data_IF_847793630748
#
_entry.id   IF_847793630748
#
_cell.length_a   1.000
_cell.length_b   1.000
_cell.length_c   1.000
_cell.angle_alpha   90.00
_cell.angle_beta   90.00
_cell.angle_gamma   90.00
#
_symmetry.space_group_name_H-M   'P 1'
#
loop_
_entity.id
_entity.type
_entity.pdbx_description
1 polymer ?
#
# COMPACT_ATOMS: atom_id res chain seq x y z
N UNK A 1 14.82 27.29 -14.40
CA UNK A 1 13.35 28.15 -14.58
C UNK A 1 12.49 26.59 -14.67
N UNK A 2 11.84 25.73 -13.44
CA UNK A 2 10.71 25.30 -14.22
C UNK A 2 9.45 26.16 -14.34
N UNK A 3 8.91 25.38 -15.11
CA UNK A 3 7.43 25.84 -15.38
C UNK A 3 6.40 25.50 -14.40
N UNK A 4 5.32 26.88 -13.58
CA UNK A 4 5.05 26.87 -12.65
C UNK A 4 3.39 25.70 -12.44
N UNK A 5 3.18 24.77 -11.35
CA UNK A 5 2.07 24.24 -10.95
C UNK A 5 0.84 25.32 -11.28
N UNK A 6 -0.10 24.57 -11.86
CA UNK A 6 -1.62 26.06 -12.01
C UNK A 6 -2.40 26.38 -10.57
N UNK A 7 -1.63 27.64 -9.94
CA UNK A 7 -2.65 27.77 -8.67
C UNK A 7 -3.91 27.80 -8.95
N UNK A 8 -4.74 27.01 -8.06
CA UNK A 8 -6.17 27.65 -8.76
C UNK A 8 -6.38 28.20 -7.12
N UNK A 9 -6.50 29.24 -7.07
CA UNK A 9 -7.21 30.09 -5.89
C UNK A 9 -8.74 30.68 -5.59
N UNK A 10 -9.83 30.15 -4.98
CA UNK A 10 -10.44 29.94 -3.88
C UNK A 10 -11.35 29.23 -3.63
N UNK A 11 -11.32 28.54 -2.19
CA UNK A 11 -12.47 28.30 -1.17
C UNK A 11 -11.52 28.30 -0.07
N UNK A 12 -12.09 29.29 0.60
CA UNK A 12 -12.13 29.68 1.80
C UNK A 12 -13.58 28.80 2.92
N UNK A 13 -12.51 27.82 3.52
CA UNK A 13 -11.66 28.17 5.03
C UNK A 13 -11.42 26.79 5.34
N UNK A 14 -10.16 26.90 5.64
CA UNK A 14 -9.18 26.10 5.81
C UNK A 14 -8.93 25.86 7.22
N UNK A 15 -9.80 24.43 7.87
CA UNK A 15 -9.70 24.55 8.96
C UNK A 15 -9.98 22.76 9.38
N UNK A 16 -9.29 21.92 8.61
CA UNK A 16 -9.38 20.64 8.60
C UNK A 16 -8.50 19.53 9.16
N UNK A 17 -8.32 19.43 10.58
CA UNK A 17 -7.44 18.87 11.42
C UNK A 17 -7.11 17.67 11.19
N UNK A 18 -5.81 17.31 10.56
CA UNK A 18 -4.98 16.05 10.92
C UNK A 18 -5.75 14.84 10.04
N UNK A 19 -4.77 13.95 9.59
CA UNK A 19 -5.42 12.43 8.97
C UNK A 19 -5.97 12.64 7.72
N UNK A 20 -6.61 12.07 7.45
CA UNK A 20 -7.39 11.90 5.87
C UNK A 20 -8.10 13.28 5.85
N UNK A 21 -8.69 14.09 6.65
CA UNK A 21 -9.75 14.84 6.88
C UNK A 21 -9.17 16.67 6.59
N UNK A 22 -7.52 16.37 5.92
CA UNK A 22 -7.14 17.70 5.80
C UNK A 22 -7.38 17.64 4.13
N UNK A 23 -7.71 16.42 2.91
CA UNK A 23 -8.28 16.41 1.97
C UNK A 23 -9.75 16.65 1.74
N UNK A 24 -10.51 16.58 2.93
CA UNK A 24 -11.94 16.93 2.43
C UNK A 24 -12.19 18.17 2.42
N UNK A 25 -13.57 18.19 1.58
CA UNK A 25 -14.32 19.85 1.34
C UNK A 25 -15.28 19.64 1.99
N UNK A 26 -16.03 20.90 2.60
CA UNK A 26 -17.76 20.60 2.69
C UNK A 26 -18.67 20.57 1.78
N UNK A 27 -19.55 19.94 1.79
CA UNK A 27 -20.76 19.77 1.36
C UNK A 27 -21.81 20.51 1.50
N UNK A 28 -21.89 21.46 0.22
CA UNK A 28 -23.56 22.11 -0.01
C UNK A 28 -24.85 20.95 -0.15
N UNK A 29 -25.79 21.74 0.94
CA UNK A 29 -27.13 20.83 1.04
C UNK A 29 -27.40 20.49 -0.20
N UNK A 30 -27.75 21.06 -1.63
CA UNK A 30 -27.65 20.08 -2.95
C UNK A 30 -27.22 19.04 -2.91
N UNK A 31 -25.80 18.95 -3.26
CA UNK A 31 -25.05 17.87 -3.87
C UNK A 31 -24.70 16.80 -2.49
N UNK A 32 -25.54 17.00 -0.87
CA UNK A 32 -25.67 15.58 -0.57
C UNK A 32 -26.32 14.80 -0.86
N UNK A 33 -25.53 13.72 -0.81
CA UNK A 33 -26.18 12.29 -1.45
C UNK A 33 -27.18 11.45 -0.77
N UNK A 34 -27.96 11.25 -0.81
CA UNK A 34 -29.04 10.50 -0.50
C UNK A 34 -28.63 8.78 -0.38
N UNK A 35 -27.87 8.95 0.81
CA UNK A 35 -27.02 7.48 1.41
C UNK A 35 -26.21 7.51 2.88
N UNK A 36 -26.15 6.41 3.34
CA UNK A 36 -25.99 6.44 4.48
C UNK A 36 -24.48 6.82 4.90
N UNK A 37 -23.83 7.54 6.01
CA UNK A 37 -22.55 7.56 5.79
C UNK A 37 -22.06 6.57 6.94
N UNK A 38 -20.91 5.77 5.57
CA UNK A 38 -20.07 4.63 6.15
C UNK A 38 -19.61 3.91 7.47
N UNK A 39 -19.15 5.27 8.01
CA UNK A 39 -18.94 5.60 9.40
C UNK A 39 -19.94 5.40 10.66
N UNK A 40 -21.01 6.30 10.24
CA UNK A 40 -22.05 6.52 12.02
C UNK A 40 -23.36 5.95 11.19
N UNK A 41 -23.36 4.73 10.09
CA UNK A 41 -24.73 4.20 10.15
C UNK A 41 -25.43 5.32 10.07
N UNK A 42 -25.86 6.62 9.51
CA UNK A 42 -26.81 7.37 9.72
C UNK A 42 -26.92 8.26 8.40
N UNK A 43 -27.60 8.31 7.85
CA UNK A 43 -28.80 9.25 6.45
C UNK A 43 -27.50 10.15 6.38
N UNK A 44 -26.54 10.62 5.46
CA UNK A 44 -26.29 11.84 5.06
C UNK A 44 -27.02 13.27 5.18
N UNK A 45 -28.76 12.65 4.66
CA UNK A 45 -29.48 13.72 4.52
C UNK A 45 -30.92 13.57 5.27
N UNK A 46 -30.38 13.37 6.94
CA UNK A 46 -31.25 13.35 7.72
C UNK A 46 -31.90 14.96 8.13
N UNK A 47 -33.09 15.06 8.63
CA UNK A 47 -33.86 16.21 8.90
C UNK A 47 -33.48 16.86 9.75
N UNK A 48 -32.31 17.35 10.13
CA UNK A 48 -31.65 17.99 11.44
C UNK A 48 -30.71 19.25 10.85
N UNK A 49 -30.77 20.60 11.57
CA UNK A 49 -29.72 21.55 11.18
C UNK A 49 -28.96 21.90 11.90
N UNK A 50 -27.31 21.89 11.51
CA UNK A 50 -26.99 22.04 10.68
C UNK A 50 -26.34 21.07 9.63
N UNK A 51 -26.69 20.31 8.55
CA UNK A 51 -26.09 19.15 7.64
C UNK A 51 -24.34 19.59 7.64
N UNK A 52 -23.62 19.20 8.50
CA UNK A 52 -22.48 19.01 8.34
C UNK A 52 -21.94 17.94 7.76
N UNK A 53 -21.72 17.91 6.16
CA UNK A 53 -21.42 16.87 5.39
C UNK A 53 -19.78 17.04 4.85
N UNK A 54 -18.81 16.66 4.41
CA UNK A 54 -17.87 16.53 4.02
C UNK A 54 -17.45 15.31 2.57
N UNK A 55 -17.20 15.86 1.95
CA UNK A 55 -16.54 15.18 0.61
C UNK A 55 -14.89 14.93 0.50
N UNK A 56 -14.33 13.91 0.36
CA UNK A 56 -13.18 13.31 0.15
C UNK A 56 -13.05 14.05 -1.61
N UNK A 57 -11.31 13.36 -2.17
CA UNK A 57 -11.37 13.80 -3.29
C UNK A 57 -11.59 12.54 -4.53
N UNK A 58 -12.03 11.12 -3.57
CA UNK A 58 -12.77 10.24 -4.43
C UNK A 58 -13.80 10.18 -4.47
N UNK A 59 -14.90 11.32 -3.89
CA UNK A 59 -16.02 11.66 -4.20
C UNK A 59 -16.97 10.85 -3.15
N UNK A 60 -16.58 10.36 -2.32
CA UNK A 60 -17.19 9.42 -1.11
C UNK A 60 -17.64 11.12 -0.08
N UNK A 61 -18.46 10.78 0.66
CA UNK A 61 -19.23 11.68 1.55
C UNK A 61 -19.18 10.87 3.08
N UNK A 62 -19.15 11.96 4.03
CA UNK A 62 -18.95 11.71 4.96
C UNK A 62 -19.57 13.24 6.54
N UNK A 63 -20.31 12.32 7.75
CA UNK A 63 -20.30 13.50 7.95
C UNK A 63 -18.99 14.22 8.80
N UNK A 64 -19.10 14.99 9.53
CA UNK A 64 -18.06 15.94 9.52
C UNK A 64 -17.62 16.00 11.15
N UNK A 65 -18.62 15.12 12.33
CA UNK A 65 -18.29 14.80 13.51
C UNK A 65 -17.97 13.31 13.50
N UNK A 66 -17.22 12.52 12.48
CA UNK A 66 -16.66 11.59 12.67
C UNK A 66 -15.23 11.65 12.18
N UNK A 67 -14.38 12.76 12.18
CA UNK A 67 -13.30 13.45 11.56
C UNK A 67 -12.34 13.12 13.09
N UNK A 68 -11.69 12.09 12.84
CA UNK A 68 -10.27 11.39 13.53
C UNK A 68 -8.43 11.87 13.15
N UNK A 69 -8.22 13.48 13.69
CA UNK A 69 -7.17 14.08 13.33
C UNK A 69 -5.69 12.43 13.27
N UNK A 70 -5.84 11.59 13.68
CA UNK A 70 -4.87 10.23 14.10
C UNK A 70 -5.88 8.97 12.84
N UNK A 71 -6.32 9.45 11.99
CA UNK A 71 -6.92 8.54 11.32
C UNK A 71 -5.72 8.33 9.88
N UNK A 72 -5.68 6.95 9.75
CA UNK A 72 -4.61 7.19 8.45
C UNK A 72 -5.11 7.58 7.16
N UNK A 73 -4.57 8.57 6.15
CA UNK A 73 -4.37 9.13 5.07
C UNK A 73 -5.41 8.67 4.27
N UNK A 74 -6.16 7.54 3.93
CA UNK A 74 -6.82 6.42 3.00
C UNK A 74 -8.79 6.86 3.00
N UNK A 75 -9.28 6.73 2.35
CA UNK A 75 -10.81 6.85 2.42
C UNK A 75 -11.47 5.88 2.97
N UNK A 76 -11.88 5.80 4.38
CA UNK A 76 -12.96 4.51 5.00
C UNK A 76 -14.30 3.68 4.34
N UNK A 77 -14.27 3.91 2.88
CA UNK A 77 -15.47 3.52 2.05
C UNK A 77 -14.13 2.60 0.62
N UNK A 78 -13.23 3.28 0.31
CA UNK A 78 -12.97 2.77 -0.74
C UNK A 78 -11.20 2.59 -0.79
N UNK A 79 -10.71 3.35 0.59
CA UNK A 79 -9.39 2.24 0.83
C UNK A 79 -8.61 2.85 -0.04
N UNK A 80 -8.72 3.89 -0.65
CA UNK A 80 -7.86 4.79 -1.64
C UNK A 80 -6.99 5.99 -0.60
N UNK A 81 -5.54 5.77 -0.66
CA UNK A 81 -4.91 6.36 0.06
C UNK A 81 -4.88 7.99 -0.85
N UNK A 82 -4.52 8.84 0.10
CA UNK A 82 -4.40 10.40 -0.57
C UNK A 82 -2.53 11.06 -0.13
N UNK A 83 -2.36 9.93 0.59
CA UNK A 83 -0.71 10.42 0.42
C UNK A 83 -0.09 8.89 0.80
N UNK A 84 1.12 8.99 0.33
CA UNK A 84 1.87 7.82 -0.22
C UNK A 84 2.28 7.11 1.32
N UNK A 85 1.82 5.89 2.03
CA UNK A 85 1.76 5.41 3.22
C UNK A 85 3.47 4.74 3.18
N UNK A 86 4.03 5.53 4.49
CA UNK A 86 5.39 5.07 4.77
C UNK A 86 5.08 3.88 5.60
N UNK A 87 5.36 2.73 5.38
CA UNK A 87 5.65 1.34 6.31
C UNK A 87 6.99 1.66 7.55
N UNK A 88 6.97 0.22 8.34
CA UNK A 88 7.77 0.38 9.72
C UNK A 88 8.78 -0.90 9.06
N UNK A 89 8.97 -1.28 7.57
CA UNK A 89 9.89 -2.21 7.37
C UNK A 89 11.70 -1.80 7.53
N UNK A 90 12.20 -2.67 8.69
CA UNK A 90 13.29 -2.23 8.90
C UNK A 90 14.64 -1.38 8.33
N UNK A 91 15.13 -0.09 8.60
CA UNK A 91 15.80 0.57 7.56
C UNK A 91 16.62 -0.07 6.71
N UNK A 92 17.73 -0.60 7.35
CA UNK A 92 18.82 -1.46 7.09
C UNK A 92 18.30 -2.77 5.83
N UNK A 93 16.85 -2.57 5.71
CA UNK A 93 16.29 -3.41 4.74
C UNK A 93 17.28 -3.34 3.67
N UNK A 94 17.84 -4.50 2.61
CA UNK A 94 18.03 -4.30 1.23
C UNK A 94 17.34 -5.27 0.55
N UNK A 95 16.97 -4.90 -0.83
CA UNK A 95 16.52 -4.90 -1.94
C UNK A 95 17.19 -5.46 -2.99
N UNK A 96 17.57 -6.61 -3.91
CA UNK A 96 18.47 -6.58 -5.13
C UNK A 96 17.57 -7.12 -6.22
N UNK A 97 18.25 -6.42 -7.31
CA UNK A 97 16.94 -7.45 -8.24
C UNK A 97 18.12 -8.11 -9.20
N UNK A 98 17.98 -9.30 -9.55
CA UNK A 98 18.68 -9.68 -10.78
C UNK A 98 17.87 -10.31 -12.10
N UNK A 99 18.25 -10.67 -13.06
CA UNK A 99 17.20 -10.64 -14.76
C UNK A 99 18.42 -11.90 -15.01
N UNK A 100 16.96 -13.51 -14.30
CA UNK A 100 17.70 -14.21 -14.68
C UNK A 100 17.14 -15.22 -16.01
N UNK A 101 18.06 -15.44 -16.87
CA UNK A 101 17.76 -15.27 -18.45
C UNK A 101 17.66 -16.87 -18.40
N UNK A 102 18.00 -17.87 -17.87
CA UNK A 102 18.06 -19.20 -17.37
C UNK A 102 16.85 -19.40 -17.08
N UNK A 103 16.26 -18.63 -16.27
CA UNK A 103 14.90 -19.31 -15.43
C UNK A 103 13.65 -19.19 -16.20
N UNK A 104 12.86 -20.03 -16.55
CA UNK A 104 11.45 -19.83 -16.90
C UNK A 104 10.65 -20.07 -15.87
N UNK A 105 9.40 -19.50 -15.95
CA UNK A 105 8.54 -19.80 -14.41
C UNK A 105 7.65 -20.87 -15.11
N UNK A 106 7.06 -21.88 -14.68
CA UNK A 106 6.19 -22.50 -15.32
C UNK A 106 4.36 -22.03 -15.82
N UNK A 107 3.94 -21.50 -16.41
CA UNK A 107 2.76 -20.41 -17.07
C UNK A 107 3.76 -19.06 -17.86
N UNK A 108 4.91 -19.06 -18.09
CA UNK A 108 5.32 -17.99 -18.63
C UNK A 108 6.50 -18.11 -19.10
N UNK A 109 7.02 -19.41 -19.91
CA UNK A 109 7.57 -19.96 -20.47
C UNK A 109 8.55 -19.12 -21.72
N UNK A 110 7.36 -18.66 -22.35
CA UNK A 110 7.47 -17.31 -23.57
C UNK A 110 8.19 -15.99 -23.21
N UNK A 111 8.60 -15.51 -21.58
CA UNK A 111 9.18 -14.61 -20.94
C UNK A 111 10.70 -14.68 -20.96
N UNK A 112 11.42 -13.64 -21.72
CA UNK A 112 12.85 -13.63 -21.99
C UNK A 112 13.37 -14.34 -20.85
N UNK A 113 12.81 -13.35 -19.58
CA UNK A 113 13.60 -13.87 -18.33
C UNK A 113 13.16 -14.14 -17.28
N UNK A 114 13.33 -14.14 -15.92
CA UNK A 114 12.53 -14.40 -15.36
C UNK A 114 13.08 -13.24 -13.93
N UNK A 115 12.31 -12.07 -13.11
CA UNK A 115 13.43 -11.45 -12.66
C UNK A 115 13.17 -12.46 -10.70
N UNK A 116 14.62 -12.42 -10.27
CA UNK A 116 14.61 -12.84 -8.87
C UNK A 116 15.42 -11.72 -7.89
N UNK A 117 14.14 -11.44 -7.18
CA UNK A 117 14.41 -10.73 -5.99
C UNK A 117 15.39 -11.63 -4.83
N UNK A 118 16.13 -10.27 -4.26
CA UNK A 118 16.60 -10.67 -3.00
C UNK A 118 16.23 -9.88 -1.97
N UNK A 119 15.84 -10.20 -1.18
CA UNK A 119 15.83 -9.25 0.04
C UNK A 119 16.46 -9.79 1.60
N UNK A 120 17.07 -8.85 1.99
CA UNK A 120 18.02 -8.94 3.35
C UNK A 120 17.50 -8.03 4.06
N UNK A 121 17.11 -8.76 5.50
CA UNK A 121 16.58 -7.59 6.65
C UNK A 121 17.90 -8.06 7.83
N UNK A 122 18.83 -7.16 7.75
CA UNK A 122 19.58 -7.71 9.17
C UNK A 122 18.61 -7.79 10.54
N UNK A 123 19.37 -8.28 11.71
CA UNK A 123 18.75 -8.73 13.04
C UNK A 123 19.26 -7.04 13.54
N UNK A 124 18.54 -6.69 14.25
CA UNK A 124 18.06 -5.15 14.82
C UNK A 124 17.51 -5.10 15.96
N UNK A 125 16.89 -3.36 16.22
CA UNK A 125 16.43 -3.53 17.35
C UNK A 125 15.04 -2.98 17.11
N UNK A 126 13.94 -3.08 17.43
CA UNK A 126 12.30 -2.64 17.31
C UNK A 126 12.50 -1.15 17.20
N UNK A 127 12.15 -0.12 16.19
CA UNK A 127 12.03 1.12 16.42
C UNK A 127 10.56 1.20 16.81
N UNK A 128 10.33 2.83 17.34
CA UNK A 128 8.84 3.32 17.79
C UNK A 128 8.12 2.97 17.03
N UNK A 129 7.75 2.70 16.00
CA UNK A 129 6.72 2.34 15.39
C UNK A 129 6.06 0.84 15.68
N UNK A 130 7.20 -0.58 15.80
CA UNK A 130 7.25 -1.49 16.01
C UNK A 130 5.96 -1.92 17.04
N UNK A 131 5.99 -3.55 16.84
CA UNK A 131 4.82 -3.80 18.16
C UNK A 131 5.33 -3.56 19.47
N UNK A 132 6.74 -4.19 20.00
CA UNK A 132 7.45 -3.71 20.73
C UNK A 132 8.88 -2.89 21.14
N UNK A 133 8.96 -1.55 20.83
CA UNK A 133 9.97 -1.18 20.91
C UNK A 133 10.74 -1.25 21.73
N UNK A 134 12.36 -1.07 21.47
CA UNK A 134 13.49 -1.52 21.94
C UNK A 134 14.18 -2.78 22.16
N UNK A 135 13.02 -3.52 21.71
CA UNK A 135 13.63 -5.12 21.68
C UNK A 135 14.36 -5.40 20.80
N UNK A 136 14.59 -6.38 20.68
CA UNK A 136 15.73 -7.11 19.46
C UNK A 136 14.99 -7.70 18.70
N UNK A 137 15.21 -8.09 17.20
CA UNK A 137 14.76 -9.01 16.84
C UNK A 137 15.35 -9.31 15.36
N UNK A 138 14.52 -10.93 15.05
CA UNK A 138 15.92 -11.28 14.29
C UNK A 138 15.38 -11.16 12.68
N UNK A 139 16.18 -11.02 11.79
CA UNK A 139 16.39 -10.61 10.75
C UNK A 139 16.03 -11.96 9.43
N UNK A 140 16.02 -11.43 8.35
CA UNK A 140 15.80 -13.05 7.47
C UNK A 140 16.31 -12.42 6.52
N UNK A 141 16.66 -13.24 5.52
CA UNK A 141 16.84 -13.51 3.68
C UNK A 141 15.94 -14.30 2.82
N UNK A 142 15.29 -13.59 2.49
CA UNK A 142 14.29 -13.99 1.67
C UNK A 142 14.79 -13.86 -0.11
N UNK A 143 13.92 -14.90 -0.99
CA UNK A 143 13.95 -14.82 -2.46
C UNK A 143 12.52 -14.50 -3.40
N UNK A 144 11.98 -14.04 -3.91
CA UNK A 144 11.15 -13.96 -4.54
C UNK A 144 11.06 -13.90 -5.94
N UNK A 145 9.75 -14.04 -7.09
CA UNK A 145 10.33 -14.69 -8.75
C UNK A 145 9.09 -13.91 -8.94
N UNK A 146 9.45 -13.28 -10.06
CA UNK A 146 8.17 -12.02 -10.64
C UNK A 146 8.67 -12.44 -12.73
N UNK A 147 7.57 -13.17 -13.33
CA UNK A 147 8.24 -13.06 -14.70
C UNK A 147 8.43 -12.02 -15.68
N UNK A 148 9.47 -12.49 -16.59
CA UNK A 148 9.60 -10.69 -16.96
C UNK A 148 9.05 -10.64 -18.34
N UNK A 149 7.55 -10.66 -18.33
CA UNK A 149 6.46 -9.81 -18.87
C UNK A 149 6.48 -8.53 -19.05
N UNK A 150 5.18 -7.82 -19.85
CA UNK A 150 5.35 -7.10 -19.29
C UNK A 150 4.15 -6.37 -17.84
N UNK A 151 3.30 -7.05 -18.19
CA UNK A 151 2.62 -6.94 -16.80
C UNK A 151 3.89 -7.12 -15.48
N UNK A 152 4.88 -8.16 -15.31
CA UNK A 152 5.68 -8.69 -14.39
C UNK A 152 6.46 -7.23 -14.06
N UNK A 153 6.79 -6.63 -15.22
CA UNK A 153 7.26 -5.64 -14.92
C UNK A 153 6.65 -4.48 -14.14
N UNK A 154 5.42 -4.40 -15.11
CA UNK A 154 4.95 -3.51 -13.88
C UNK A 154 4.55 -3.71 -12.48
N UNK A 155 4.55 -5.08 -12.21
CA UNK A 155 4.98 -5.35 -10.54
C UNK A 155 5.63 -5.09 -10.23
N UNK A 156 6.98 -5.14 -10.92
CA UNK A 156 8.24 -5.11 -10.45
C UNK A 156 8.69 -3.45 -9.71
N UNK A 157 8.12 -2.84 -11.15
CA UNK A 157 8.05 -1.27 -10.58
C UNK A 157 7.02 -1.07 -9.18
N UNK A 158 6.25 -1.44 -8.88
CA UNK A 158 5.33 -0.98 -7.72
C UNK A 158 5.89 -1.38 -6.27
N UNK A 159 6.26 -3.27 -6.69
CA UNK A 159 7.07 -3.40 -5.56
C UNK A 159 8.50 -3.20 -5.13
N UNK A 160 9.14 -2.70 -6.01
CA UNK A 160 10.35 -1.42 -6.07
C UNK A 160 10.31 -0.31 -5.03
N UNK A 161 9.09 0.33 -5.61
CA UNK A 161 8.58 1.42 -4.83
C UNK A 161 7.34 1.22 -3.40
N UNK A 162 7.07 0.20 -3.55
CA UNK A 162 6.72 -0.44 -1.86
C UNK A 162 7.58 -0.66 -0.99
N UNK A 163 9.05 -1.13 -1.83
CA UNK A 163 9.86 -1.49 -0.52
C UNK A 163 10.79 -0.19 -0.45
N UNK A 164 10.98 0.98 -1.09
CA UNK A 164 11.43 2.23 -0.63
C UNK A 164 10.65 2.87 0.37
N UNK A 165 9.00 2.69 0.15
CA UNK A 165 8.50 3.09 1.08
C UNK A 165 8.18 1.72 2.24
N UNK A 166 8.75 1.62 2.47
CA UNK A 166 8.94 0.84 3.79
C UNK A 166 7.93 -0.64 3.65
N UNK A 167 7.09 -0.83 2.88
CA UNK A 167 6.01 -1.61 3.14
C UNK A 167 6.19 -3.19 2.66
N UNK A 168 7.30 -3.60 2.44
CA UNK A 168 7.19 -5.10 2.06
C UNK A 168 7.30 -5.66 3.40
N UNK A 169 8.01 -5.25 4.62
CA UNK A 169 8.11 -5.95 5.47
C UNK A 169 7.49 -5.49 6.81
N UNK A 170 7.45 -5.98 7.92
CA UNK A 170 7.38 -5.71 9.14
C UNK A 170 8.18 -6.39 10.15
N UNK A 171 8.40 -5.72 11.56
CA UNK A 171 8.83 -6.87 12.39
C UNK A 171 7.58 -7.14 13.36
N UNK A 172 7.07 -8.43 13.52
CA UNK A 172 5.84 -8.97 14.02
C UNK A 172 6.21 -10.48 14.79
N UNK A 173 5.06 -11.19 15.25
CA UNK A 173 5.06 -12.52 15.67
C UNK A 173 4.73 -13.15 14.07
N UNK A 174 5.05 -14.44 13.84
CA UNK A 174 5.42 -15.47 12.55
C UNK A 174 4.28 -16.16 13.01
N UNK A 175 3.23 -16.05 12.30
CA UNK A 175 1.97 -17.21 12.10
C UNK A 175 1.93 -18.14 12.17
N UNK A 176 2.93 -18.23 11.50
CA UNK A 176 3.24 -19.88 10.85
C UNK A 176 4.62 -20.76 12.02
N UNK A 177 4.99 -20.36 12.65
CA UNK A 177 6.04 -20.85 13.73
C UNK A 177 5.88 -20.22 14.87
N UNK A 178 5.24 -19.28 15.34
CA UNK A 178 5.09 -19.25 16.31
C UNK A 178 6.28 -17.91 17.06
N UNK A 179 6.86 -18.13 15.87
CA UNK A 179 8.13 -16.95 16.40
C UNK A 179 7.97 -15.71 16.73
N UNK A 180 8.48 -15.11 17.98
CA UNK A 180 8.02 -13.36 18.18
C UNK A 180 9.52 -12.76 17.83
N UNK A 181 9.25 -11.12 17.42
CA UNK A 181 10.32 -10.24 16.96
C UNK A 181 11.31 -10.83 16.20
N UNK A 182 10.29 -10.98 15.14
CA UNK A 182 10.73 -11.44 13.74
C UNK A 182 10.62 -10.33 12.84
N UNK A 183 11.57 -10.50 11.60
CA UNK A 183 10.97 -10.15 10.35
C UNK A 183 9.69 -11.19 9.94
N UNK A 184 8.19 -10.02 9.32
CA UNK A 184 7.21 -11.50 8.74
C UNK A 184 7.40 -10.71 7.60
N UNK A 185 6.59 -10.82 6.35
CA UNK A 185 5.79 -9.94 5.01
C UNK A 185 4.83 -9.54 5.91
N UNK A 186 4.38 -8.01 5.18
CA UNK A 186 3.56 -7.22 5.24
C UNK A 186 2.36 -6.98 4.11
N UNK A 187 1.61 -7.82 4.38
CA UNK A 187 0.38 -8.29 3.45
C UNK A 187 0.66 -7.94 1.98
N UNK A 188 1.50 -8.09 1.25
CA UNK A 188 2.53 -8.19 0.30
C UNK A 188 2.67 -9.48 -0.21
N UNK A 189 1.84 -10.53 -1.13
CA UNK A 189 2.21 -11.89 -1.43
C UNK A 189 3.80 -11.81 -2.25
N UNK A 190 4.50 -12.73 -2.05
CA UNK A 190 5.40 -13.26 -2.71
C UNK A 190 5.34 -14.16 -3.57
N UNK A 191 5.98 -14.67 -4.38
CA UNK A 191 6.47 -15.78 -5.23
C UNK A 191 7.62 -16.68 -4.58
N UNK A 192 7.78 -17.29 -3.29
CA UNK A 192 8.96 -17.39 -2.82
C UNK A 192 9.35 -18.73 -3.45
N UNK A 193 8.73 -20.05 -4.27
CA UNK A 193 9.27 -20.70 -5.00
C UNK A 193 9.04 -20.58 -6.46
N UNK A 194 9.86 -21.41 -7.28
CA UNK A 194 9.63 -21.41 -8.78
C UNK A 194 8.62 -22.35 -9.12
N UNK A 195 8.34 -23.30 -8.18
CA UNK A 195 7.13 -24.52 -8.63
C UNK A 195 5.94 -24.79 -7.53
N UNK A 196 5.22 -25.58 -7.89
CA UNK A 196 4.79 -26.30 -6.91
C UNK A 196 2.91 -24.96 -6.69
N UNK A 197 2.77 -24.69 -7.39
CA UNK A 197 1.52 -23.35 -7.53
C UNK A 197 1.70 -22.84 -5.94
N UNK A 198 0.22 -22.17 -6.67
CA UNK A 198 -0.15 -21.74 -5.50
C UNK A 198 -0.12 -21.57 -3.40
N UNK A 199 -0.10 -22.86 -3.34
CA UNK A 199 -0.17 -23.66 -2.17
C UNK A 199 1.05 -23.67 -1.86
N UNK A 200 2.20 -23.48 -2.49
CA UNK A 200 4.08 -23.81 -1.97
C UNK A 200 4.31 -22.36 -1.98
N UNK A 201 3.39 -21.11 -2.63
CA UNK A 201 3.84 -20.11 -3.01
C UNK A 201 4.35 -19.54 -4.20
N UNK A 202 4.39 -20.63 -4.74
CA UNK A 202 5.09 -20.90 -6.75
C UNK A 202 4.27 -20.80 -7.76
N UNK A 203 4.63 -21.55 -8.56
CA UNK A 203 4.17 -21.38 -10.05
C UNK A 203 3.66 -22.48 -10.44
N UNK A 204 2.95 -23.49 -11.55
CA UNK A 204 1.72 -21.98 -12.28
C UNK A 204 1.11 -21.12 -11.37
N UNK A 205 0.91 -20.04 -11.56
CA UNK A 205 -0.29 -19.46 -10.94
C UNK A 205 -0.75 -18.29 -11.66
N UNK A 206 -1.92 -18.13 -12.04
CA UNK A 206 -2.50 -17.43 -13.54
C UNK A 206 -2.69 -16.48 -12.92
N UNK A 207 -3.60 -15.95 -11.74
CA UNK A 207 -3.88 -14.81 -11.26
C UNK A 207 -2.82 -14.06 -10.40
N UNK A 208 -1.19 -14.58 -9.91
CA UNK A 208 -0.80 -14.28 -9.10
C UNK A 208 -0.29 -12.47 -9.44
N UNK A 209 -0.15 -12.64 -10.49
CA UNK A 209 0.14 -10.85 -10.84
C UNK A 209 -1.15 -9.47 -10.74
N UNK A 210 -2.47 -10.30 -10.52
CA UNK A 210 -3.37 -10.07 -10.65
C UNK A 210 -3.34 -9.58 -8.93
N UNK A 211 -3.35 -10.18 -8.00
CA UNK A 211 -3.44 -10.11 -6.62
C UNK A 211 -2.63 -9.59 -6.19
N UNK A 212 -1.72 -9.76 -6.44
CA UNK A 212 -0.19 -8.80 -5.95
C UNK A 212 -0.09 -7.05 -6.63
N UNK A 213 -0.90 -6.81 -7.27
CA UNK A 213 -1.14 -5.67 -7.50
C UNK A 213 -2.77 -4.86 -6.71
N UNK A 214 -3.24 -6.05 -5.99
CA UNK A 214 -4.52 -6.05 -5.24
C UNK A 214 -4.11 -5.63 -3.79
N UNK A 215 -3.06 -6.45 -3.55
CA UNK A 215 -2.60 -6.47 -2.48
C UNK A 215 -1.61 -5.13 -2.24
N UNK A 216 -0.50 -4.71 -3.31
CA UNK A 216 0.02 -3.37 -3.03
C UNK A 216 -1.27 -1.88 -3.33
N UNK A 217 -2.15 -2.46 -4.12
CA UNK A 217 -2.82 -1.21 -4.07
C UNK A 217 -3.68 -1.02 -2.94
N UNK A 218 -4.26 -2.16 -1.84
CA UNK A 218 -4.59 -1.93 -0.72
C UNK A 218 -3.18 -1.42 0.76
N UNK A 219 -2.46 -1.62 0.11
CA UNK A 219 -1.39 -1.14 1.09
C UNK A 219 -0.95 0.47 0.42
N UNK A 220 -1.92 1.42 -0.70
CA UNK A 220 -1.66 2.61 -0.78
C UNK A 220 -0.92 2.70 -1.80
N UNK A 221 -0.29 1.53 -2.94
CA UNK A 221 0.67 1.50 -4.01
C UNK A 221 -0.24 1.48 -5.05
N UNK A 222 -0.49 2.66 -5.81
CA UNK A 222 -1.11 1.90 -6.76
C UNK A 222 -0.41 2.67 -8.43
N UNK A 223 -0.48 2.43 -9.68
CA UNK A 223 0.49 2.39 -10.63
C UNK A 223 0.45 4.32 -10.76
N UNK A 224 -0.44 5.12 -10.79
CA UNK A 224 -0.66 6.82 -10.38
C UNK A 224 0.45 7.32 -9.64
N UNK A 225 0.52 6.42 -8.92
CA UNK A 225 1.53 7.18 -7.29
C UNK A 225 2.72 6.81 -7.20
N UNK A 226 3.38 6.01 -8.52
CA UNK A 226 4.59 5.50 -8.90
C UNK A 226 5.41 6.40 -9.86
N UNK A 227 6.27 7.03 -9.33
CA UNK A 227 7.83 7.81 -10.05
C UNK A 227 7.90 7.06 -11.61
N UNK A 228 7.92 7.70 -12.48
CA UNK A 228 7.75 7.72 -13.86
C UNK A 228 9.39 6.83 -13.94
N UNK A 229 10.29 7.41 -13.36
CA UNK A 229 11.44 7.87 -13.34
C UNK A 229 12.28 6.01 -12.23
N UNK A 230 11.48 5.70 -11.69
CA UNK A 230 11.90 4.42 -10.94
C UNK A 230 12.10 3.13 -11.72
N UNK A 231 14.05 3.18 -10.97
CA UNK A 231 14.64 1.98 -11.71
C UNK A 231 14.99 1.39 -10.61
N UNK A 232 15.41 -0.26 -11.04
CA UNK A 232 15.63 -0.96 -10.60
C UNK A 232 16.45 -2.45 -11.06
#
# INVERSE_FOLDING_TARGET
MFPGTPKTENAATADLNGGIWSYAKRVNEEAIQKDDCVVCLSSLDEDGEPKEVCELPCGHQYHVFIRNPNSKKCCPLCCKYFEIPLGDQPREAQMFINKNYHLKLPGHEDSEFTYEIFYTVPHGVQEASHIRPGKLFTGTQRRAFVPGTSEGTQVMRLLKFAFDRRLVFTVGDSITTGQKNVVVWNNIHHKTNVTGGPQKYGYPDPDYLMRVKEDLAAMGITEDMVPPDITF
#
